data_IF_022024269879
#
_entry.id   IF_022024269879
#
_cell.length_a   1.000
_cell.length_b   1.000
_cell.length_c   1.000
_cell.angle_alpha   90.00
_cell.angle_beta   90.00
_cell.angle_gamma   90.00
#
_symmetry.space_group_name_H-M   'P 1'
#
loop_
_entity.id
_entity.type
_entity.pdbx_description
1 polymer ?
#
# COMPACT_ATOMS: atom_id res chain seq x y z
N UNK A 1 -12.49 -34.45 -44.26
CA UNK A 1 -13.40 -33.26 -43.71
C UNK A 1 -13.02 -33.01 -42.00
N UNK A 2 -11.38 -32.29 -41.54
CA UNK A 2 -11.54 -32.53 -40.43
C UNK A 2 -12.07 -31.11 -39.53
N UNK A 3 -12.76 -30.93 -38.57
CA UNK A 3 -13.22 -30.57 -37.42
C UNK A 3 -12.55 -28.90 -37.27
N UNK A 4 -13.90 -27.99 -37.08
CA UNK A 4 -13.75 -26.69 -36.70
C UNK A 4 -14.24 -26.71 -35.38
N UNK A 5 -12.80 -26.61 -34.76
CA UNK A 5 -12.42 -26.65 -33.51
C UNK A 5 -13.08 -24.60 -33.03
N UNK A 6 -14.56 -24.73 -32.37
CA UNK A 6 -14.65 -23.11 -32.42
C UNK A 6 -13.63 -22.51 -31.27
N UNK A 7 -13.32 -21.19 -31.54
CA UNK A 7 -12.73 -20.67 -30.63
C UNK A 7 -13.09 -20.39 -29.27
N UNK A 8 -12.89 -20.52 -28.58
CA UNK A 8 -13.07 -19.95 -26.77
C UNK A 8 -13.07 -18.17 -26.88
N UNK A 9 -14.14 -18.17 -26.66
CA UNK A 9 -14.36 -16.31 -26.39
C UNK A 9 -13.46 -16.05 -25.09
N UNK A 10 -12.70 -15.06 -25.82
CA UNK A 10 -11.55 -14.49 -24.80
C UNK A 10 -12.48 -13.54 -23.18
N UNK A 11 -11.78 -14.39 -22.67
CA UNK A 11 -12.52 -13.67 -21.18
C UNK A 11 -11.70 -12.57 -20.61
N UNK A 12 -12.06 -11.34 -20.61
CA UNK A 12 -12.10 -10.63 -19.76
C UNK A 12 -11.24 -9.27 -20.28
N UNK A 13 -11.87 -7.90 -19.79
CA UNK A 13 -11.75 -6.45 -20.73
C UNK A 13 -10.45 -5.70 -19.84
N UNK A 14 -9.22 -5.29 -20.34
CA UNK A 14 -8.55 -4.96 -20.12
C UNK A 14 -7.35 -5.36 -20.24
N UNK A 15 -6.11 -4.61 -20.99
CA UNK A 15 -4.95 -4.99 -21.69
C UNK A 15 -4.43 -5.48 -20.16
N UNK A 16 -3.99 -7.22 -20.88
CA UNK A 16 -2.73 -7.36 -19.79
C UNK A 16 -1.60 -6.94 -20.07
N UNK A 17 -1.19 -6.78 -18.85
CA UNK A 17 0.40 -6.74 -18.00
C UNK A 17 1.69 -7.01 -19.28
N UNK A 18 1.94 -6.05 -20.50
CA UNK A 18 3.13 -6.86 -21.15
C UNK A 18 3.79 -7.50 -20.26
N UNK A 19 4.30 -8.62 -20.94
CA UNK A 19 5.37 -9.97 -20.51
C UNK A 19 6.20 -8.91 -20.32
N UNK A 20 6.77 -9.25 -19.28
CA UNK A 20 8.43 -8.91 -18.93
C UNK A 20 8.52 -7.24 -18.92
N UNK A 21 7.28 -6.11 -18.65
CA UNK A 21 7.43 -5.16 -18.66
C UNK A 21 6.64 -4.93 -16.60
N UNK A 22 7.31 -4.73 -15.98
CA UNK A 22 6.74 -4.42 -14.95
C UNK A 22 5.49 -3.62 -14.58
N UNK A 23 4.51 -4.05 -13.66
CA UNK A 23 3.67 -3.37 -13.89
C UNK A 23 3.35 -1.93 -12.68
N UNK A 24 4.82 -2.11 -11.87
CA UNK A 24 5.39 -0.79 -11.83
C UNK A 24 6.61 -0.14 -11.83
N UNK A 25 6.13 0.45 -12.93
CA UNK A 25 7.64 1.24 -14.37
C UNK A 25 8.45 2.06 -12.98
N UNK A 26 7.90 2.68 -12.06
CA UNK A 26 8.90 3.28 -10.92
C UNK A 26 9.85 2.43 -10.09
N UNK A 27 9.01 1.62 -9.95
CA UNK A 27 9.51 0.26 -8.91
C UNK A 27 9.43 0.87 -7.42
N UNK A 28 10.29 0.34 -6.62
CA UNK A 28 9.96 0.85 -5.16
C UNK A 28 10.23 2.31 -4.70
N UNK A 29 9.07 2.85 -4.25
CA UNK A 29 10.07 4.16 -3.69
C UNK A 29 11.36 4.34 -3.72
N UNK A 30 12.44 5.56 -3.84
CA UNK A 30 13.91 5.27 -3.40
C UNK A 30 14.28 5.22 -1.65
N UNK A 31 15.10 4.62 -1.71
CA UNK A 31 15.72 4.09 -0.80
C UNK A 31 15.41 5.39 0.73
N UNK A 32 14.90 5.42 1.61
CA UNK A 32 14.75 6.66 2.27
C UNK A 32 13.57 7.28 2.23
N UNK A 33 12.96 7.14 1.22
CA UNK A 33 11.21 7.57 0.92
C UNK A 33 10.31 6.58 1.18
N UNK A 34 10.92 5.38 0.77
CA UNK A 34 9.80 4.60 1.61
C UNK A 34 9.43 4.49 2.96
N UNK A 35 7.66 4.43 3.20
CA UNK A 35 7.34 4.61 4.67
C UNK A 35 8.10 3.81 5.29
N UNK A 36 8.59 2.83 5.75
CA UNK A 36 9.11 1.36 5.96
C UNK A 36 10.80 2.27 6.09
N UNK A 37 11.64 2.49 5.25
CA UNK A 37 12.70 3.30 5.24
C UNK A 37 12.34 4.73 6.45
N UNK A 38 11.73 5.39 6.70
CA UNK A 38 10.98 6.49 7.32
C UNK A 38 10.75 5.80 8.82
N UNK A 39 10.47 5.10 8.68
CA UNK A 39 9.98 4.59 10.18
C UNK A 39 10.80 3.99 10.69
N UNK A 40 11.72 2.98 10.15
CA UNK A 40 12.97 3.05 10.80
C UNK A 40 13.84 3.64 11.10
N UNK A 41 14.25 4.44 10.30
CA UNK A 41 14.90 6.11 10.95
C UNK A 41 14.58 6.73 11.90
N UNK A 42 13.32 7.12 12.19
CA UNK A 42 12.75 7.38 13.57
C UNK A 42 12.48 6.71 14.32
N UNK A 43 11.98 5.44 14.28
CA UNK A 43 12.14 4.18 15.43
C UNK A 43 13.33 4.54 15.97
N UNK A 44 14.68 4.11 15.51
CA UNK A 44 15.33 4.20 15.69
C UNK A 44 16.82 5.17 16.17
N UNK A 45 16.06 6.48 16.48
CA UNK A 45 17.02 7.90 16.77
C UNK A 45 16.54 8.17 17.90
N UNK A 46 17.22 8.49 18.71
CA UNK A 46 17.77 8.79 19.98
C UNK A 46 16.62 9.94 20.33
N UNK A 47 16.48 11.01 19.40
CA UNK A 47 16.22 12.71 19.54
C UNK A 47 15.55 12.72 18.09
N UNK A 48 14.70 12.89 18.04
CA UNK A 48 13.89 13.66 17.05
C UNK A 48 13.37 15.22 16.42
N UNK A 49 13.95 15.77 15.51
CA UNK A 49 13.52 17.14 15.54
C UNK A 49 12.97 16.81 13.98
N UNK A 50 12.16 17.13 13.71
CA UNK A 50 11.23 17.76 12.52
C UNK A 50 10.86 18.98 12.10
N UNK A 51 10.82 20.45 11.07
CA UNK A 51 10.38 21.94 10.84
C UNK A 51 10.18 21.90 9.64
N UNK A 52 8.43 21.85 9.89
CA UNK A 52 7.45 22.05 8.88
C UNK A 52 7.01 23.30 8.10
N UNK A 53 7.32 24.10 6.77
CA UNK A 53 6.91 25.54 6.81
C UNK A 53 5.59 25.15 5.76
N UNK A 54 4.34 25.06 6.24
CA UNK A 54 3.17 24.94 5.40
C UNK A 54 2.97 26.19 4.39
N UNK A 55 2.36 25.52 3.22
CA UNK A 55 1.90 26.69 2.35
C UNK A 55 0.70 27.74 2.99
N UNK A 56 0.39 27.39 4.22
CA UNK A 56 -0.57 28.62 4.45
C UNK A 56 -0.07 29.54 5.47
N UNK A 57 1.29 29.88 5.64
CA UNK A 57 2.12 30.89 6.60
C UNK A 57 1.85 30.23 7.80
N UNK A 58 1.27 29.02 8.34
CA UNK A 58 0.29 29.02 9.66
C UNK A 58 1.84 27.83 10.14
N UNK A 59 2.54 28.78 11.43
CA UNK A 59 3.42 27.98 12.05
C UNK A 59 2.49 27.45 13.16
N UNK A 60 2.44 25.67 12.95
CA UNK A 60 2.20 24.98 14.15
C UNK A 60 2.75 24.87 15.15
N UNK A 61 3.77 24.90 16.59
CA UNK A 61 4.72 24.47 17.11
C UNK A 61 4.40 23.07 17.52
N UNK A 62 4.80 22.14 16.92
CA UNK A 62 5.06 20.99 17.51
C UNK A 62 6.90 21.09 17.34
N UNK A 63 7.42 20.76 18.70
CA UNK A 63 9.10 20.96 18.86
C UNK A 63 9.21 19.57 17.87
N UNK A 64 9.58 19.83 17.07
CA UNK A 64 10.14 19.21 15.90
C UNK A 64 11.26 20.28 14.71
N UNK A 65 11.75 19.87 14.64
CA UNK A 65 13.20 20.44 13.65
C UNK A 65 13.86 19.88 12.61
N UNK A 66 13.34 19.50 11.20
CA UNK A 66 14.17 18.47 10.15
C UNK A 66 13.46 18.57 9.11
N UNK A 67 14.29 19.65 7.96
CA UNK A 67 14.19 18.85 6.13
C UNK A 67 13.36 17.76 5.79
N UNK A 68 12.22 17.17 6.45
CA UNK A 68 11.99 16.29 5.72
C UNK A 68 10.29 15.75 5.53
N UNK A 69 10.13 14.77 4.08
CA UNK A 69 8.87 14.66 3.71
C UNK A 69 7.51 15.01 4.42
N UNK A 70 6.77 15.29 3.95
CA UNK A 70 5.08 14.93 4.98
C UNK A 70 4.98 13.54 5.45
N UNK A 71 5.78 12.37 5.28
CA UNK A 71 5.52 11.17 5.58
C UNK A 71 6.62 10.88 6.99
N UNK A 72 7.29 11.93 7.45
CA UNK A 72 8.06 11.82 8.59
C UNK A 72 7.59 12.52 9.56
N UNK A 73 6.32 13.77 9.05
CA UNK A 73 5.52 14.13 10.19
C UNK A 73 4.45 12.83 10.33
N UNK A 74 3.87 12.05 9.88
CA UNK A 74 3.02 11.52 9.91
C UNK A 74 3.23 10.41 11.10
N UNK A 75 4.59 9.54 10.43
CA UNK A 75 5.33 8.62 11.28
C UNK A 75 5.30 9.16 12.34
N UNK A 76 5.81 10.18 13.42
CA UNK A 76 5.70 11.10 14.30
C UNK A 76 4.79 11.27 15.14
N UNK A 77 3.29 11.70 14.36
CA UNK A 77 2.08 11.57 14.92
C UNK A 77 1.64 9.92 15.46
N UNK A 78 2.59 8.84 14.69
CA UNK A 78 1.88 7.78 14.90
C UNK A 78 2.97 7.29 16.27
N UNK A 79 4.07 7.42 16.09
CA UNK A 79 4.93 6.82 17.04
C UNK A 79 4.30 8.03 18.72
N UNK A 80 4.06 8.86 18.11
CA UNK A 80 3.59 10.00 19.44
C UNK A 80 2.27 9.48 19.94
N UNK A 81 1.29 8.50 19.45
CA UNK A 81 0.41 8.02 19.53
C UNK A 81 0.17 6.99 20.61
N UNK A 82 1.14 6.19 19.73
CA UNK A 82 1.78 4.93 19.99
C UNK A 82 2.26 4.99 21.54
N UNK A 83 3.49 6.26 21.62
CA UNK A 83 3.74 5.80 22.95
C UNK A 83 2.38 6.53 24.01
N UNK A 84 1.60 7.27 23.97
CA UNK A 84 0.46 6.89 24.19
C UNK A 84 -0.34 5.91 25.04
N UNK A 85 -0.32 4.92 24.56
CA UNK A 85 -0.68 3.55 24.36
C UNK A 85 -1.76 3.15 23.52
N UNK A 86 -1.96 3.89 21.93
CA UNK A 86 -2.55 3.46 21.56
C UNK A 86 -2.32 2.49 20.67
N UNK A 87 -2.66 1.11 20.61
CA UNK A 87 -2.25 -0.25 19.94
C UNK A 87 -2.20 0.00 18.62
N UNK A 88 -3.04 0.61 18.12
CA UNK A 88 -3.81 0.63 16.52
C UNK A 88 -1.98 1.46 16.38
N UNK A 89 -1.66 2.61 16.73
CA UNK A 89 -0.80 2.88 16.21
C UNK A 89 0.77 2.49 16.48
N UNK A 90 0.78 1.76 17.27
CA UNK A 90 1.67 1.05 17.06
C UNK A 90 2.00 -0.38 16.42
N UNK A 91 0.51 -1.10 16.30
CA UNK A 91 0.37 -2.21 15.15
C UNK A 91 0.94 -1.40 13.77
N UNK A 92 0.17 -0.29 13.82
CA UNK A 92 0.78 -0.13 12.13
C UNK A 92 2.25 0.45 11.78
N UNK A 93 2.67 0.79 12.76
CA UNK A 93 4.07 0.72 13.25
C UNK A 93 5.32 -0.55 12.70
N UNK A 94 4.83 -1.74 13.41
CA UNK A 94 4.99 -2.57 13.77
C UNK A 94 5.33 -3.32 12.11
N UNK A 95 3.73 -3.36 11.47
CA UNK A 95 3.63 -3.65 10.28
C UNK A 95 4.21 -3.14 9.41
N UNK A 96 4.63 -1.93 9.48
CA UNK A 96 5.09 -1.26 8.56
C UNK A 96 6.69 -1.57 8.43
N UNK A 97 7.32 -1.73 9.75
CA UNK A 97 8.60 -1.97 9.79
C UNK A 97 9.06 -3.37 9.84
N UNK A 98 8.37 -4.45 10.39
CA UNK A 98 8.43 -5.93 10.54
C UNK A 98 7.75 -7.01 9.02
N UNK A 99 6.59 -6.12 9.01
CA UNK A 99 5.59 -6.69 7.79
C UNK A 99 4.81 -7.49 8.47
N UNK A 100 3.68 -8.28 7.73
CA UNK A 100 2.21 -8.51 7.87
C UNK A 100 2.69 -10.35 7.84
N UNK A 101 1.91 -11.43 8.90
CA UNK A 101 1.92 -12.49 8.90
C UNK A 101 1.42 -12.42 7.64
N UNK A 102 1.59 -13.76 7.05
CA UNK A 102 1.13 -14.51 5.84
C UNK A 102 -0.68 -14.45 6.03
N UNK A 103 -1.33 -13.80 5.41
CA UNK A 103 -3.11 -14.31 5.41
C UNK A 103 -3.17 -15.68 5.06
N UNK A 104 -3.20 -16.57 5.22
CA UNK A 104 -4.08 -18.20 4.43
C UNK A 104 -5.51 -17.45 4.25
N UNK A 105 -5.63 -18.08 2.81
CA UNK A 105 -7.04 -17.85 2.15
C UNK A 105 -7.65 -19.37 2.01
N UNK A 106 -8.44 -20.04 2.28
CA UNK A 106 -9.02 -21.09 1.40
C UNK A 106 -10.22 -20.63 0.01
N UNK A 107 -9.47 -20.58 -1.16
CA UNK A 107 -9.57 -20.80 -2.51
C UNK A 107 -10.72 -22.04 -2.83
N UNK A 108 -12.12 -22.07 -2.62
CA UNK A 108 -13.06 -22.72 -2.79
C UNK A 108 -13.38 -22.42 -4.33
N UNK A 109 -12.55 -23.53 -5.09
CA UNK A 109 -13.48 -23.10 -6.02
C UNK A 109 -14.79 -24.11 -6.49
N UNK A 110 -15.70 -23.44 -5.95
CA UNK A 110 -16.96 -23.98 -6.42
C UNK A 110 -17.00 -24.50 -7.88
N UNK A 111 -16.95 -25.77 -8.11
CA UNK A 111 -17.05 -25.86 -9.67
C UNK A 111 -18.42 -26.17 -10.39
N UNK A 112 -19.24 -25.19 -9.68
CA UNK A 112 -19.97 -24.93 -10.11
C UNK A 112 -20.05 -23.91 -11.08
N UNK A 113 -20.89 -24.88 -12.71
CA UNK A 113 -20.41 -24.08 -13.78
C UNK A 113 -21.61 -22.64 -13.91
N UNK A 114 -21.02 -21.59 -14.48
CA UNK A 114 -21.17 -20.25 -14.32
C UNK A 114 -22.75 -20.22 -15.29
N UNK A 115 -23.48 -19.74 -14.84
CA UNK A 115 -24.83 -19.20 -14.67
C UNK A 115 -25.27 -18.44 -15.41
N UNK A 116 -25.14 -18.29 -17.08
CA UNK A 116 -25.31 -16.63 -17.74
C UNK A 116 -26.81 -16.74 -17.75
N UNK A 117 -27.33 -15.70 -16.83
CA UNK A 117 -28.60 -15.15 -17.38
C UNK A 117 -28.52 -14.28 -18.47
N UNK A 118 -29.24 -14.81 -19.76
CA UNK A 118 -29.32 -14.51 -20.46
C UNK A 118 -31.24 -13.20 -20.06
N UNK A 119 -30.66 -11.67 -20.32
CA UNK A 119 -31.59 -10.92 -20.32
C UNK A 119 -32.17 -10.85 -21.41
N UNK A 120 -33.44 -11.27 -21.57
CA UNK A 120 -34.47 -10.96 -22.90
C UNK A 120 -34.60 -9.17 -23.11
N UNK A 121 -34.06 -8.58 -23.78
CA UNK A 121 -34.35 -6.91 -23.29
C UNK A 121 -35.80 -7.09 -24.79
N UNK A 122 -36.87 -6.96 -24.43
CA UNK A 122 -38.27 -7.06 -25.14
C UNK A 122 -38.52 -5.82 -25.92
#
# INVERSE_FOLDING_TARGET
MPDKQQENSKRVFGKPFKKGQSGNPNGRPKKGQAWADVANELLNSNEINITMKMSNGKVKNLNLEADKSFRHAVIIGQISEAMKGNVQAARELADRTEGKPKQEREIINKSEPIQVMVIDDG
#
